data_IF_493321820837
#
_entry.id   IF_493321820837
#
_cell.length_a   1.000
_cell.length_b   1.000
_cell.length_c   1.000
_cell.angle_alpha   90.00
_cell.angle_beta   90.00
_cell.angle_gamma   90.00
#
_symmetry.space_group_name_H-M   'P 1'
#
loop_
_entity.id
_entity.type
_entity.pdbx_description
1 polymer ?
#
# COMPACT_ATOMS: atom_id res chain seq x y z
N UNK A 1 -21.89 39.97 33.19
CA UNK A 1 -22.78 39.97 31.93
C UNK A 1 -22.69 39.48 30.27
N UNK A 2 -22.75 38.19 29.86
CA UNK A 2 -23.40 37.19 30.03
C UNK A 2 -23.12 36.43 28.98
N UNK A 3 -22.74 35.32 28.96
CA UNK A 3 -22.18 34.49 27.77
C UNK A 3 -23.13 33.22 27.53
N UNK A 4 -24.42 33.32 28.08
CA UNK A 4 -25.81 32.09 28.22
C UNK A 4 -26.99 32.35 27.74
N UNK A 5 -26.88 33.17 26.70
CA UNK A 5 -28.18 33.31 25.25
C UNK A 5 -28.10 33.12 24.24
N UNK A 6 -27.17 31.74 23.95
CA UNK A 6 -27.02 31.23 22.39
C UNK A 6 -27.28 29.89 22.53
N UNK A 7 -27.95 28.99 22.56
CA UNK A 7 -28.49 27.66 22.64
C UNK A 7 -30.09 27.52 23.03
N UNK A 8 -30.87 27.93 21.67
CA UNK A 8 -32.10 27.67 21.64
C UNK A 8 -32.64 28.04 20.38
N UNK A 9 -32.43 27.68 19.68
CA UNK A 9 -33.05 26.95 17.88
C UNK A 9 -32.67 26.09 16.94
N UNK A 10 -32.65 24.50 17.30
CA UNK A 10 -32.52 24.08 16.23
C UNK A 10 -33.67 22.86 16.50
N UNK A 11 -35.18 23.23 15.54
CA UNK A 11 -36.12 22.20 15.50
C UNK A 11 -35.57 20.96 15.16
N UNK A 12 -36.18 20.05 15.25
CA UNK A 12 -36.22 18.63 14.27
C UNK A 12 -37.00 18.96 13.68
N UNK A 13 -36.71 18.77 11.91
CA UNK A 13 -37.64 18.48 11.07
C UNK A 13 -37.65 16.85 11.06
N UNK A 14 -38.81 16.10 11.11
CA UNK A 14 -39.64 14.58 10.94
C UNK A 14 -39.47 14.19 9.78
N UNK A 15 -38.97 13.08 9.27
CA UNK A 15 -38.93 12.43 7.76
C UNK A 15 -40.26 12.25 7.34
N UNK A 16 -40.15 12.24 5.68
CA UNK A 16 -41.46 12.42 5.13
C UNK A 16 -41.50 11.05 4.94
N UNK A 17 -42.56 10.02 5.29
CA UNK A 17 -43.28 9.10 5.23
C UNK A 17 -42.74 8.48 3.25
N UNK A 18 -42.31 7.65 3.27
CA UNK A 18 -41.97 6.83 1.84
C UNK A 18 -43.68 5.99 1.38
N UNK A 19 -44.28 6.00 0.62
CA UNK A 19 -45.43 5.41 0.25
C UNK A 19 -45.16 4.15 -0.37
N UNK A 20 -45.56 2.96 0.47
CA UNK A 20 -45.94 1.72 0.22
C UNK A 20 -46.63 1.20 -1.43
N UNK A 21 -45.84 0.52 -2.21
CA UNK A 21 -46.77 0.21 -3.09
C UNK A 21 -47.04 -1.05 -3.15
N UNK A 22 -48.27 -1.35 -3.30
CA UNK A 22 -48.95 -2.45 -3.48
C UNK A 22 -48.64 -3.67 -4.17
N UNK A 23 -49.24 -5.10 -3.82
CA UNK A 23 -48.46 -5.85 -4.56
C UNK A 23 -49.60 -6.56 -6.33
N UNK A 24 -48.14 -6.60 -7.28
CA UNK A 24 -49.07 -6.91 -7.84
C UNK A 24 -49.44 -8.59 -8.43
N UNK A 25 -50.58 -8.59 -9.05
CA UNK A 25 -51.22 -9.85 -9.43
C UNK A 25 -50.11 -10.91 -10.40
N UNK A 26 -50.46 -12.40 -9.66
CA UNK A 26 -49.61 -13.26 -10.42
C UNK A 26 -50.50 -13.70 -12.04
N UNK A 27 -49.62 -13.65 -12.90
CA UNK A 27 -49.40 -14.02 -13.88
C UNK A 27 -50.13 -15.64 -14.68
N UNK A 28 -51.07 -16.38 -15.18
CA UNK A 28 -51.24 -17.37 -15.75
C UNK A 28 -50.00 -18.27 -16.22
N UNK A 29 -50.40 -19.72 -15.91
CA UNK A 29 -49.83 -20.88 -16.45
C UNK A 29 -49.86 -21.04 -17.84
N UNK A 30 -49.29 -20.86 -18.68
CA UNK A 30 -49.48 -21.67 -20.01
C UNK A 30 -48.38 -22.92 -20.02
N UNK A 31 -48.82 -23.77 -21.01
CA UNK A 31 -48.29 -25.18 -20.85
C UNK A 31 -47.15 -25.35 -21.93
N UNK A 32 -46.18 -26.14 -21.24
CA UNK A 32 -44.81 -26.81 -21.69
C UNK A 32 -45.17 -27.19 -23.04
N UNK A 33 -44.45 -27.15 -24.41
CA UNK A 33 -44.29 -27.82 -25.02
C UNK A 33 -42.68 -28.29 -25.26
N UNK A 34 -42.82 -29.38 -24.93
CA UNK A 34 -41.32 -29.92 -25.24
C UNK A 34 -39.92 -29.75 -26.42
N UNK A 35 -39.17 -29.36 -26.08
CA UNK A 35 -38.50 -29.17 -27.20
C UNK A 35 -37.07 -29.22 -27.11
N UNK A 36 -36.38 -30.37 -27.95
CA UNK A 36 -35.54 -31.13 -27.67
C UNK A 36 -34.11 -30.23 -27.05
N UNK A 37 -33.16 -30.94 -25.93
CA UNK A 37 -32.01 -30.46 -25.70
C UNK A 37 -30.82 -30.57 -26.49
N UNK A 38 -30.39 -29.20 -26.54
CA UNK A 38 -29.52 -28.60 -27.18
C UNK A 38 -27.85 -28.88 -26.12
N UNK A 39 -26.87 -28.91 -26.37
CA UNK A 39 -25.83 -29.23 -25.79
C UNK A 39 -25.54 -27.68 -24.57
N UNK A 40 -25.85 -27.54 -23.49
CA UNK A 40 -25.34 -26.38 -22.78
C UNK A 40 -23.68 -26.19 -22.88
N UNK A 41 -23.60 -25.13 -23.92
CA UNK A 41 -22.52 -23.82 -24.13
C UNK A 41 -22.04 -23.70 -22.59
N UNK A 42 -20.63 -24.35 -22.34
CA UNK A 42 -20.30 -23.78 -20.69
C UNK A 42 -20.36 -22.17 -20.57
N UNK A 43 -21.16 -21.37 -19.76
CA UNK A 43 -20.79 -20.00 -20.25
C UNK A 43 -19.32 -19.68 -19.15
N UNK A 44 -18.55 -19.04 -20.63
CA UNK A 44 -16.91 -18.45 -20.41
C UNK A 44 -16.88 -17.66 -19.16
N UNK A 45 -16.13 -18.22 -18.05
CA UNK A 45 -16.34 -17.12 -16.75
C UNK A 45 -16.15 -15.97 -17.07
N UNK A 46 -16.91 -15.22 -16.83
CA UNK A 46 -17.29 -13.68 -16.94
C UNK A 46 -15.60 -13.15 -16.31
N UNK A 47 -14.54 -12.42 -16.96
CA UNK A 47 -13.52 -11.94 -16.30
C UNK A 47 -14.48 -10.95 -15.10
N UNK A 48 -13.94 -11.14 -14.23
CA UNK A 48 -14.31 -10.18 -12.97
C UNK A 48 -14.03 -8.88 -13.23
N UNK A 49 -14.48 -7.57 -13.43
CA UNK A 49 -14.61 -6.52 -13.93
C UNK A 49 -13.46 -6.03 -12.80
N UNK A 50 -12.74 -5.37 -12.71
CA UNK A 50 -11.82 -5.03 -11.94
C UNK A 50 -12.43 -3.32 -11.31
N UNK A 51 -13.27 -3.43 -9.91
CA UNK A 51 -13.88 -2.22 -9.46
C UNK A 51 -12.68 -0.78 -9.64
N UNK A 52 -12.89 -0.21 -10.40
CA UNK A 52 -12.60 1.33 -10.32
C UNK A 52 -12.16 1.72 -9.32
N UNK A 53 -10.86 2.24 -8.53
CA UNK A 53 -10.71 2.64 -7.22
C UNK A 53 -11.19 3.83 -7.19
N UNK A 54 -12.40 4.01 -6.71
CA UNK A 54 -12.56 5.06 -5.72
C UNK A 54 -11.05 5.88 -5.57
N UNK A 55 -11.51 7.11 -5.90
CA UNK A 55 -10.21 8.06 -5.63
C UNK A 55 -10.62 8.36 -3.93
N UNK A 56 -9.12 8.44 -3.65
CA UNK A 56 -8.72 8.62 -1.67
C UNK A 56 -9.69 9.75 -1.59
N UNK A 57 -10.48 9.55 -0.67
CA UNK A 57 -11.12 10.81 -0.30
C UNK A 57 -9.89 11.95 0.35
N UNK A 58 -9.72 12.68 0.56
CA UNK A 58 -9.19 13.83 1.09
C UNK A 58 -9.11 14.25 2.63
N UNK A 59 -8.11 13.95 3.17
CA UNK A 59 -7.83 14.46 4.83
C UNK A 59 -8.79 15.83 5.05
N UNK A 60 -9.49 16.05 5.82
CA UNK A 60 -10.16 16.98 6.29
C UNK A 60 -9.23 17.85 7.11
N UNK A 61 -8.73 19.51 6.93
CA UNK A 61 -7.66 19.87 7.41
C UNK A 61 -5.91 19.61 6.60
N UNK A 62 -5.97 18.79 5.81
CA UNK A 62 -5.22 18.77 4.81
C UNK A 62 -4.36 19.89 3.83
N UNK A 63 -3.62 20.85 3.93
CA UNK A 63 -3.62 22.50 3.10
C UNK A 63 -3.96 21.48 1.50
N UNK A 64 -4.25 22.42 0.48
CA UNK A 64 -4.58 22.29 -0.87
C UNK A 64 -3.41 22.05 -1.56
N UNK A 65 -2.45 21.87 -1.53
CA UNK A 65 -0.79 22.33 -1.75
C UNK A 65 0.02 21.12 -1.48
N UNK A 66 -1.00 19.88 -1.00
CA UNK A 66 -0.26 19.34 -0.41
C UNK A 66 -1.01 17.70 -1.55
N UNK A 67 -0.10 17.16 -2.07
CA UNK A 67 -0.40 15.46 -2.40
C UNK A 67 -0.29 14.23 -1.90
N UNK A 68 -1.10 13.33 -1.55
CA UNK A 68 -1.17 12.17 -0.94
C UNK A 68 -0.34 11.66 -1.02
N UNK A 69 0.81 10.97 -1.15
CA UNK A 69 1.95 10.25 -1.29
C UNK A 69 0.98 8.75 -2.30
N UNK A 70 1.60 8.55 -3.23
CA UNK A 70 0.90 7.23 -4.23
C UNK A 70 1.22 5.96 -3.77
N UNK A 71 0.71 5.13 -4.22
CA UNK A 71 1.08 3.62 -3.34
C UNK A 71 2.27 2.70 -4.02
N UNK A 72 2.93 3.82 -5.35
CA UNK A 72 3.97 3.27 -6.16
C UNK A 72 5.09 4.09 -5.04
N UNK A 73 5.07 5.30 -4.73
CA UNK A 73 6.06 6.63 -3.71
C UNK A 73 5.88 5.61 -2.28
N UNK A 74 5.39 5.07 -2.07
CA UNK A 74 5.44 4.36 -0.28
C UNK A 74 6.13 3.23 -0.86
N UNK A 75 5.69 2.22 -1.65
CA UNK A 75 6.28 1.06 -1.64
C UNK A 75 8.00 1.11 -2.41
N UNK A 76 8.30 1.84 -3.02
CA UNK A 76 9.99 2.18 -3.36
C UNK A 76 10.21 3.10 -2.04
N UNK A 77 9.76 3.64 -1.28
CA UNK A 77 10.54 4.38 -0.13
C UNK A 77 10.67 3.07 0.70
N UNK A 78 9.70 1.98 0.78
CA UNK A 78 9.30 1.26 1.91
C UNK A 78 10.67 0.39 1.49
N UNK A 79 10.66 -0.12 0.35
CA UNK A 79 11.74 -0.83 -0.56
C UNK A 79 12.93 -0.38 -0.29
N UNK A 80 13.51 0.83 -0.23
CA UNK A 80 14.52 1.09 -0.41
C UNK A 80 15.10 1.56 1.27
N UNK A 81 13.84 1.57 1.98
CA UNK A 81 14.73 1.52 3.12
C UNK A 81 14.68 0.21 4.28
N UNK A 82 14.03 -0.77 3.41
CA UNK A 82 14.24 -2.35 4.02
C UNK A 82 15.78 -2.56 3.39
N UNK A 83 16.56 -2.11 1.91
CA UNK A 83 17.28 -2.91 0.96
C UNK A 83 18.72 -2.03 2.67
N UNK A 84 18.79 -0.85 2.20
CA UNK A 84 19.71 -0.19 3.27
C UNK A 84 19.60 -0.45 4.88
N UNK A 85 18.14 -1.20 5.51
CA UNK A 85 18.19 -1.26 6.95
C UNK A 85 19.12 -2.77 7.39
N UNK A 86 18.00 -3.08 6.40
CA UNK A 86 17.96 -5.01 6.20
C UNK A 86 18.87 -5.43 5.38
N UNK A 87 19.03 -4.84 4.08
CA UNK A 87 20.54 -5.51 3.14
C UNK A 87 21.66 -5.48 3.94
N UNK A 88 22.40 -4.06 4.82
CA UNK A 88 23.70 -4.43 5.09
C UNK A 88 23.79 -5.12 6.18
N UNK A 89 22.91 -5.54 7.04
CA UNK A 89 22.96 -6.52 8.39
C UNK A 89 23.07 -8.09 7.84
N UNK A 90 22.24 -8.03 6.71
CA UNK A 90 22.40 -9.45 5.97
C UNK A 90 23.66 -9.74 5.17
N UNK A 91 23.84 -8.51 4.71
CA UNK A 91 25.66 -9.00 4.52
C UNK A 91 26.13 -8.47 5.35
N UNK A 92 26.23 -8.32 6.77
CA UNK A 92 26.89 -8.64 7.48
C UNK A 92 26.97 -9.59 8.53
N UNK A 93 25.94 -10.35 8.35
CA UNK A 93 25.72 -11.70 8.58
C UNK A 93 26.41 -12.98 8.02
N UNK A 94 26.34 -12.59 6.32
CA UNK A 94 27.00 -13.33 5.29
C UNK A 94 28.78 -13.03 5.85
N UNK A 95 29.29 -12.20 5.89
CA UNK A 95 30.52 -11.71 6.28
C UNK A 95 30.80 -12.58 7.38
N UNK A 96 30.10 -13.01 8.77
CA UNK A 96 30.08 -13.17 9.81
C UNK A 96 30.18 -14.82 9.53
N UNK A 97 29.13 -15.46 8.70
CA UNK A 97 29.29 -16.88 8.35
C UNK A 97 30.61 -17.22 7.54
N UNK A 98 30.65 -16.77 7.08
CA UNK A 98 31.73 -17.16 5.04
C UNK A 98 33.30 -16.97 5.47
N UNK A 99 33.37 -15.55 6.38
CA UNK A 99 34.74 -14.80 6.60
C UNK A 99 35.30 -15.34 7.77
N UNK A 100 36.37 -16.07 7.64
CA UNK A 100 36.99 -16.71 8.90
C UNK A 100 38.01 -15.37 9.65
N UNK A 101 37.46 -14.17 10.02
CA UNK A 101 38.16 -12.95 10.25
C UNK A 101 37.95 -12.29 11.53
N UNK A 102 37.97 -12.22 12.59
CA UNK A 102 37.53 -11.28 13.54
C UNK A 102 37.28 -9.91 13.60
N UNK A 103 38.63 -9.46 12.45
CA UNK A 103 38.47 -7.76 12.02
C UNK A 103 37.66 -7.79 11.11
N UNK A 104 37.18 -8.50 10.18
CA UNK A 104 35.75 -8.02 9.10
C UNK A 104 34.88 -8.34 9.99
N UNK A 105 34.81 -9.41 10.20
CA UNK A 105 33.14 -9.92 11.20
C UNK A 105 32.94 -8.76 11.99
N UNK A 106 33.79 -7.92 12.88
CA UNK A 106 33.48 -7.02 13.75
C UNK A 106 33.25 -5.61 13.03
N UNK A 107 33.88 -5.18 11.78
CA UNK A 107 33.88 -4.50 11.01
C UNK A 107 32.68 -4.30 10.20
N UNK A 108 32.09 -5.45 9.81
CA UNK A 108 31.17 -5.70 9.18
C UNK A 108 29.68 -5.40 10.04
N UNK A 109 29.68 -5.89 10.92
CA UNK A 109 28.87 -5.72 12.32
C UNK A 109 28.51 -4.47 12.89
N UNK A 110 29.76 -3.78 12.65
CA UNK A 110 29.44 -2.09 13.22
C UNK A 110 29.57 -1.33 12.29
N UNK A 111 29.96 -1.32 10.89
CA UNK A 111 29.70 -0.48 9.95
C UNK A 111 28.18 -1.20 9.14
N UNK A 112 27.43 -2.14 9.73
CA UNK A 112 26.07 -2.26 9.27
C UNK A 112 25.42 -1.42 10.32
N UNK A 113 26.26 -1.48 11.45
CA UNK A 113 24.67 -0.84 12.45
C UNK A 113 25.36 0.64 13.18
N UNK A 114 26.18 1.25 12.49
CA UNK A 114 26.25 2.72 12.11
C UNK A 114 25.53 3.13 10.84
N UNK A 115 25.40 2.27 9.81
CA UNK A 115 24.70 3.11 8.55
C UNK A 115 23.30 2.55 8.85
N UNK A 116 22.68 2.08 9.75
CA UNK A 116 21.46 1.70 9.72
C UNK A 116 21.15 2.26 11.45
N UNK A 117 21.84 3.09 12.27
CA UNK A 117 21.83 4.30 13.24
C UNK A 117 21.49 5.76 12.30
N UNK A 118 22.23 5.57 11.03
CA UNK A 118 22.62 7.16 10.85
C UNK A 118 21.09 6.88 10.05
N UNK A 119 20.61 6.28 9.27
CA UNK A 119 19.19 6.26 8.61
C UNK A 119 18.09 5.96 9.40
N UNK A 120 18.02 5.51 10.53
CA UNK A 120 16.74 5.58 11.70
C UNK A 120 17.02 6.57 12.63
N UNK A 121 17.95 7.27 13.13
CA UNK A 121 17.83 8.29 14.07
C UNK A 121 18.62 9.64 13.15
N UNK A 122 19.97 9.41 13.05
CA UNK A 122 20.45 10.87 12.25
C UNK A 122 19.59 11.44 11.22
N UNK A 123 19.59 10.82 10.26
CA UNK A 123 18.80 11.71 9.12
C UNK A 123 17.08 11.83 9.44
N UNK A 124 16.29 11.21 10.20
CA UNK A 124 15.09 11.48 10.29
C UNK A 124 15.34 12.60 11.68
N UNK A 125 15.83 13.24 12.32
CA UNK A 125 16.07 14.07 12.92
C UNK A 125 16.81 14.88 12.82
N UNK A 126 17.96 15.36 11.46
CA UNK A 126 18.56 16.42 11.05
C UNK A 126 16.94 16.89 10.16
N UNK A 127 16.90 15.94 9.08
CA UNK A 127 15.79 16.47 7.74
C UNK A 127 14.37 16.08 7.65
N UNK A 128 13.95 15.02 9.06
CA UNK A 128 12.91 15.28 9.24
C UNK A 128 12.03 13.96 8.08
N UNK A 129 13.12 13.39 7.24
CA UNK A 129 12.99 12.29 6.42
C UNK A 129 14.20 11.37 6.32
N UNK A 130 13.71 9.83 6.11
CA UNK A 130 14.86 8.53 5.87
C UNK A 130 15.65 8.64 4.54
N UNK A 131 16.53 8.29 4.46
CA UNK A 131 16.81 7.23 3.14
C UNK A 131 15.80 7.27 1.71
N UNK A 132 14.89 5.83 2.24
CA UNK A 132 13.51 5.52 1.33
C UNK A 132 12.58 7.00 1.29
N UNK A 133 12.36 7.65 2.44
CA UNK A 133 11.73 8.84 1.91
C UNK A 133 12.24 9.98 0.85
N UNK A 134 13.53 10.32 0.76
CA UNK A 134 14.17 11.06 -0.47
C UNK A 134 14.07 10.38 -1.63
N UNK A 135 14.51 8.83 -1.51
CA UNK A 135 14.26 8.17 -2.57
C UNK A 135 12.93 7.99 -3.10
N UNK A 136 11.81 7.77 -2.43
CA UNK A 136 10.31 8.20 -3.55
C UNK A 136 9.89 9.80 -3.34
N UNK A 137 10.84 10.66 -2.92
CA UNK A 137 10.01 12.60 -3.42
C UNK A 137 9.13 11.91 -2.00
N UNK A 138 9.30 11.55 -0.89
CA UNK A 138 7.42 11.36 -0.17
C UNK A 138 8.19 12.60 1.50
N UNK A 139 7.35 12.99 2.12
CA UNK A 139 7.17 13.72 3.23
C UNK A 139 6.38 13.62 4.20
N UNK A 140 6.57 13.12 5.97
CA UNK A 140 5.70 13.58 5.94
C UNK A 140 5.10 14.78 7.15
N UNK A 141 3.94 15.23 6.86
CA UNK A 141 3.39 16.78 7.20
C UNK A 141 1.95 16.08 7.74
N UNK A 142 2.03 17.23 9.00
CA UNK A 142 1.27 17.08 9.89
C UNK A 142 -0.76 17.82 9.51
N UNK A 143 -1.65 17.63 9.77
CA UNK A 143 -2.85 18.06 9.73
C UNK A 143 -2.58 19.90 9.44
N UNK A 144 -1.61 20.36 9.89
CA UNK A 144 -1.36 21.83 9.74
C UNK A 144 -0.72 22.19 8.76
N UNK A 145 0.30 21.31 7.98
CA UNK A 145 0.48 21.82 6.90
C UNK A 145 2.56 21.66 7.29
N UNK A 146 2.48 21.81 8.55
CA UNK A 146 3.89 21.38 9.36
C UNK A 146 4.97 20.41 9.34
N UNK A 147 5.90 20.24 9.52
CA UNK A 147 6.45 18.90 9.38
C UNK A 147 6.33 18.63 10.65
N UNK A 148 6.11 16.74 11.07
CA UNK A 148 5.36 16.35 12.55
C UNK A 148 6.35 16.50 13.14
N UNK A 149 6.38 16.26 14.39
CA UNK A 149 7.62 16.11 15.32
C UNK A 149 8.52 15.22 15.25
N UNK A 150 10.17 15.48 15.49
CA UNK A 150 11.08 14.51 15.38
C UNK A 150 11.13 13.31 15.41
N UNK A 151 10.16 13.36 16.62
CA UNK A 151 9.84 12.03 17.74
C UNK A 151 9.26 10.92 16.43
N UNK A 152 7.76 11.49 16.13
CA UNK A 152 7.58 10.79 14.91
C UNK A 152 8.20 9.83 14.08
N UNK A 153 9.19 10.78 13.51
CA UNK A 153 9.87 10.54 12.57
C UNK A 153 10.80 9.03 12.84
N UNK A 154 11.41 9.07 14.15
CA UNK A 154 12.62 8.37 14.80
C UNK A 154 11.28 7.33 14.88
N UNK A 155 10.35 7.23 15.59
CA UNK A 155 9.17 5.86 16.33
C UNK A 155 8.72 5.67 14.96
N UNK A 156 8.16 6.12 13.65
CA UNK A 156 7.93 5.36 12.39
C UNK A 156 9.15 4.55 11.81
N UNK A 157 10.39 5.04 11.94
CA UNK A 157 11.57 4.47 11.54
C UNK A 157 11.67 2.93 12.36
N UNK A 158 11.40 3.40 13.77
CA UNK A 158 11.97 2.08 14.58
C UNK A 158 10.96 0.85 14.51
N UNK A 159 9.98 0.80 14.01
CA UNK A 159 8.85 -0.34 14.02
C UNK A 159 9.86 -1.61 13.49
N UNK A 160 10.41 -1.83 12.38
CA UNK A 160 10.99 -2.79 11.56
C UNK A 160 12.03 -3.14 12.82
N UNK A 161 12.64 -2.41 13.30
CA UNK A 161 13.95 -2.87 14.46
C UNK A 161 13.52 -3.35 15.51
N UNK A 162 12.00 -2.48 16.04
CA UNK A 162 11.58 -3.80 17.10
C UNK A 162 11.22 -4.70 16.88
N UNK A 163 10.75 -4.63 15.54
CA UNK A 163 10.18 -5.98 15.31
C UNK A 163 11.12 -7.07 15.04
N UNK A 164 12.43 -6.96 14.30
CA UNK A 164 13.68 -7.75 14.79
C UNK A 164 14.42 -7.91 15.86
N UNK A 165 14.60 -6.50 17.02
CA UNK A 165 14.97 -6.82 17.78
C UNK A 165 14.38 -7.98 19.12
N UNK A 166 12.93 -7.48 19.20
CA UNK A 166 11.99 -8.56 19.41
C UNK A 166 11.80 -10.13 18.65
N UNK A 167 12.19 -10.62 17.55
CA UNK A 167 11.93 -11.68 17.17
C UNK A 167 13.30 -12.45 17.69
N UNK A 168 15.03 -11.62 17.87
CA UNK A 168 15.71 -12.00 18.30
C UNK A 168 15.67 -12.69 19.89
N UNK A 169 14.89 -11.58 20.80
CA UNK A 169 14.46 -11.95 21.94
C UNK A 169 13.47 -13.10 22.16
N UNK A 170 12.68 -13.05 21.31
CA UNK A 170 11.44 -14.43 21.23
C UNK A 170 12.91 -15.49 20.74
N UNK A 171 13.94 -15.49 19.85
CA UNK A 171 14.55 -16.78 19.53
C UNK A 171 15.40 -17.37 20.63
N UNK A 172 15.84 -16.32 21.16
CA UNK A 172 17.08 -16.66 22.69
C UNK A 172 16.24 -17.44 23.67
N UNK A 173 15.28 -16.75 23.97
CA UNK A 173 14.99 -17.29 25.05
C UNK A 173 13.68 -18.65 25.02
N UNK A 174 13.45 -18.92 23.56
CA UNK A 174 12.35 -19.42 23.67
C UNK A 174 12.24 -20.91 24.26
N UNK A 175 13.57 -21.45 24.10
CA UNK A 175 13.85 -22.71 25.31
C UNK A 175 13.59 -22.47 26.83
N UNK A 176 13.18 -21.21 27.16
CA UNK A 176 13.12 -20.88 29.02
C UNK A 176 11.75 -21.31 29.11
N UNK A 177 11.01 -21.19 27.90
CA UNK A 177 9.52 -20.90 28.37
C UNK A 177 8.72 -22.46 27.99
N UNK A 178 9.91 -23.85 27.49
CA UNK A 178 9.38 -25.01 27.50
C UNK A 178 10.10 -25.60 28.74
N UNK A 179 11.18 -25.46 29.48
CA UNK A 179 12.18 -25.94 30.24
C UNK A 179 11.62 -25.45 31.50
N UNK A 180 10.66 -24.77 31.99
CA UNK A 180 10.29 -23.81 33.15
C UNK A 180 11.31 -22.97 33.88
N UNK A 181 12.06 -22.65 32.85
CA UNK A 181 13.41 -21.70 32.96
C UNK A 181 13.54 -20.66 33.93
N UNK A 182 14.54 -19.72 33.46
CA UNK A 182 15.00 -18.87 34.50
C UNK A 182 13.52 -17.88 34.14
N UNK A 183 13.24 -16.85 35.15
CA UNK A 183 12.08 -15.75 34.92
C UNK A 183 12.48 -14.72 34.13
N UNK A 184 13.89 -14.44 34.59
CA UNK A 184 14.75 -13.70 33.33
C UNK A 184 14.26 -13.90 32.03
N UNK A 185 14.87 -15.07 31.52
CA UNK A 185 14.52 -15.66 30.06
C UNK A 185 12.66 -15.32 29.74
N UNK A 186 11.91 -15.40 30.62
CA UNK A 186 10.49 -15.68 30.05
C UNK A 186 9.84 -13.86 29.97
N UNK A 187 10.65 -13.03 30.90
CA UNK A 187 10.60 -11.82 30.66
C UNK A 187 10.86 -11.41 29.18
N UNK A 188 11.93 -11.50 29.23
CA UNK A 188 12.85 -11.45 28.13
C UNK A 188 12.13 -11.47 26.96
N UNK A 189 11.94 -12.73 26.56
CA UNK A 189 10.37 -13.43 25.39
C UNK A 189 9.73 -12.62 25.49
N UNK A 190 8.68 -12.33 26.62
CA UNK A 190 7.25 -11.25 26.90
C UNK A 190 7.83 -9.92 26.24
N UNK A 191 8.70 -9.15 26.45
CA UNK A 191 9.50 -8.41 25.88
C UNK A 191 9.74 -8.08 24.14
N UNK A 192 10.07 -9.18 23.80
CA UNK A 192 10.22 -9.27 22.43
C UNK A 192 8.99 -9.63 21.61
N UNK A 193 7.99 -10.41 22.29
CA UNK A 193 6.46 -10.63 21.75
C UNK A 193 5.60 -9.86 21.77
N UNK A 194 6.16 -8.33 23.17
CA UNK A 194 5.56 -7.13 22.56
C UNK A 194 5.95 -6.60 21.82
N UNK A 195 7.31 -6.15 21.47
CA UNK A 195 8.19 -5.57 20.20
C UNK A 195 7.99 -5.71 18.86
N UNK A 196 7.78 -7.29 19.04
CA UNK A 196 7.21 -7.88 17.30
C UNK A 196 5.43 -7.33 17.00
N UNK A 197 4.69 -7.21 18.36
CA UNK A 197 3.27 -7.42 18.12
C UNK A 197 3.43 -5.43 17.53
N UNK A 198 3.73 -4.44 17.96
CA UNK A 198 3.94 -3.48 17.32
C UNK A 198 3.96 -3.13 16.09
N UNK A 199 4.73 -3.97 15.33
CA UNK A 199 4.82 -4.05 14.09
C UNK A 199 3.54 -4.49 13.35
N UNK A 200 2.68 -5.99 13.82
CA UNK A 200 1.65 -6.34 13.53
C UNK A 200 0.30 -5.44 13.46
N UNK A 201 0.78 -4.12 14.43
CA UNK A 201 -0.32 -3.24 15.06
C UNK A 201 -0.27 -2.53 14.07
N UNK A 202 0.58 -1.64 13.89
CA UNK A 202 1.09 -0.68 12.83
C UNK A 202 0.56 -0.82 11.57
N UNK A 203 0.75 -2.50 10.83
CA UNK A 203 0.53 -3.20 9.66
C UNK A 203 -0.99 -3.25 9.77
N UNK A 204 -1.83 -3.11 10.88
CA UNK A 204 -3.28 -3.15 11.15
C UNK A 204 -3.89 -2.05 10.83
N UNK A 205 -3.36 -0.78 11.56
CA UNK A 205 -3.97 0.19 11.05
C UNK A 205 -3.18 1.10 10.06
N UNK A 206 -2.13 0.32 9.19
CA UNK A 206 -2.25 0.84 7.80
C UNK A 206 -3.20 -0.07 6.58
N UNK A 207 -3.42 -1.35 7.46
CA UNK A 207 -4.82 -1.30 6.12
C UNK A 207 -6.25 -1.14 6.88
N UNK A 208 -6.54 -0.50 7.33
CA UNK A 208 -7.55 0.24 8.09
C UNK A 208 -7.42 1.39 7.74
N UNK A 209 -6.57 2.32 7.79
CA UNK A 209 -6.94 3.72 7.16
C UNK A 209 -6.78 3.36 5.78
N UNK A 210 -7.86 4.29 5.19
CA UNK A 210 -7.85 4.65 3.61
C UNK A 210 -7.02 5.44 3.10
N UNK A 211 -6.16 5.90 3.76
CA UNK A 211 -4.53 6.95 3.45
C UNK A 211 -3.67 6.15 4.11
N UNK A 212 -3.25 4.78 4.42
CA UNK A 212 -2.36 3.88 4.51
C UNK A 212 -1.49 4.74 6.21
N UNK A 213 -2.47 5.25 6.96
CA UNK A 213 -1.51 5.53 8.18
C UNK A 213 -1.37 4.78 9.23
N UNK A 214 0.13 4.43 9.58
CA UNK A 214 0.17 3.88 10.76
C UNK A 214 -0.22 4.31 12.17
N UNK A 215 0.00 3.51 13.11
CA UNK A 215 -0.22 3.73 14.65
C UNK A 215 0.86 4.77 15.03
N UNK A 216 1.63 5.44 14.44
CA UNK A 216 2.51 6.45 14.85
C UNK A 216 1.89 7.50 13.82
N UNK A 217 1.72 7.36 12.46
CA UNK A 217 1.58 8.10 11.78
C UNK A 217 -0.63 8.67 12.22
N UNK A 218 -1.10 8.35 13.03
CA UNK A 218 -2.48 8.39 13.70
C UNK A 218 -2.09 9.28 14.33
N UNK A 219 -1.05 8.75 15.52
CA UNK A 219 -1.02 9.43 16.88
C UNK A 219 -0.71 11.11 17.20
N UNK A 220 0.37 11.18 15.85
CA UNK A 220 0.71 12.32 15.65
C UNK A 220 -0.10 13.00 13.90
N UNK A 221 -0.81 12.33 13.80
CA UNK A 221 -1.88 13.27 12.79
C UNK A 221 -0.88 13.71 11.22
N UNK A 222 0.10 12.86 11.22
CA UNK A 222 0.61 12.83 10.29
C UNK A 222 0.52 12.06 9.23
N UNK A 223 0.89 12.72 7.77
CA UNK A 223 0.79 12.34 6.43
C UNK A 223 1.67 11.95 5.45
N UNK A 224 1.50 11.33 4.97
CA UNK A 224 2.98 11.07 3.83
C UNK A 224 2.52 12.08 2.70
N UNK A 225 2.80 12.45 2.30
CA UNK A 225 2.81 13.56 1.05
C UNK A 225 4.13 13.26 0.36
N UNK A 226 3.73 13.76 -1.53
CA UNK A 226 4.72 14.10 -2.35
C UNK A 226 5.35 15.20 -2.02
N UNK A 227 6.61 14.95 -2.10
CA UNK A 227 7.51 15.98 -2.01
C UNK A 227 8.64 16.87 -2.98
N UNK A 228 8.11 17.58 -3.57
CA UNK A 228 8.55 18.87 -4.75
C UNK A 228 9.84 19.65 -4.02
N UNK A 229 11.24 19.33 -4.34
CA UNK A 229 12.15 19.81 -3.55
C UNK A 229 12.12 21.24 -4.08
N UNK A 230 12.07 22.30 -2.94
CA UNK A 230 12.30 23.53 -3.18
C UNK A 230 13.55 24.49 -3.26
N UNK A 231 14.09 25.31 -4.53
CA UNK A 231 15.57 25.75 -4.36
C UNK A 231 16.55 25.78 -3.42
N UNK A 232 15.60 26.39 -1.79
CA UNK A 232 16.42 26.59 -0.31
C UNK A 232 16.35 25.04 0.37
N UNK A 233 16.02 24.02 -0.24
CA UNK A 233 16.15 23.20 0.77
C UNK A 233 17.63 22.12 0.21
N UNK A 234 18.00 22.47 -1.01
CA UNK A 234 18.95 21.89 -1.59
C UNK A 234 20.65 22.31 -0.90
N UNK A 235 20.72 23.57 0.08
CA UNK A 235 21.82 24.11 -0.22
C UNK A 235 23.14 23.21 1.23
N UNK A 236 22.75 22.18 1.45
CA UNK A 236 24.15 21.93 1.90
C UNK A 236 24.53 20.50 1.47
N UNK A 237 25.56 20.53 1.01
CA UNK A 237 26.35 18.93 0.13
C UNK A 237 25.73 17.80 0.46
N UNK A 238 25.26 17.36 1.85
CA UNK A 238 24.45 16.11 2.29
C UNK A 238 22.88 16.28 1.63
N UNK A 239 22.61 17.17 2.09
CA UNK A 239 20.75 17.87 1.16
C UNK A 239 20.98 16.94 -0.16
N UNK A 240 21.69 17.93 -1.00
CA UNK A 240 22.01 17.68 -2.24
C UNK A 240 21.96 16.57 -2.43
N UNK A 241 22.69 15.31 -1.87
CA UNK A 241 23.26 14.10 -2.17
C UNK A 241 22.11 13.25 -1.88
N UNK A 242 21.25 13.53 -0.73
CA UNK A 242 20.28 13.04 -0.88
C UNK A 242 18.91 13.00 -1.11
N UNK A 243 18.66 14.55 -1.66
CA UNK A 243 17.64 14.30 -3.07
C UNK A 243 17.62 13.96 -4.50
N UNK A 244 19.40 14.01 -4.76
CA UNK A 244 19.74 13.26 -5.75
C UNK A 244 19.01 11.92 -6.05
N UNK A 245 19.24 11.29 -4.99
CA UNK A 245 18.32 9.65 -4.55
C UNK A 245 17.07 10.35 -5.58
N UNK A 246 16.44 10.93 -5.21
CA UNK A 246 15.31 10.90 -5.61
C UNK A 246 14.71 11.01 -7.39
N UNK A 247 15.67 11.11 -8.07
CA UNK A 247 15.97 10.96 -9.38
C UNK A 247 15.65 9.43 -9.61
N UNK A 248 16.81 8.45 -8.84
CA UNK A 248 16.74 7.39 -9.20
C UNK A 248 14.89 6.90 -8.68
N UNK A 249 14.35 7.02 -7.47
CA UNK A 249 12.94 7.04 -7.69
C UNK A 249 11.82 7.06 -8.87
N UNK A 250 12.20 8.28 -9.58
CA UNK A 250 11.54 8.82 -10.28
C UNK A 250 11.59 7.81 -11.66
N UNK A 251 12.76 7.51 -11.82
CA UNK A 251 13.10 6.42 -12.77
C UNK A 251 12.43 5.09 -12.47
N UNK A 252 12.49 4.54 -11.70
CA UNK A 252 11.54 3.87 -11.22
C UNK A 252 10.00 3.68 -11.21
N UNK A 253 9.31 5.10 -10.66
CA UNK A 253 8.18 5.26 -11.06
C UNK A 253 7.58 5.50 -12.60
N UNK A 254 8.23 5.86 -13.39
CA UNK A 254 8.84 6.27 -14.69
C UNK A 254 8.23 4.47 -15.61
N UNK A 255 9.23 4.06 -15.20
CA UNK A 255 9.42 2.88 -15.63
C UNK A 255 8.36 1.53 -15.43
N UNK A 256 7.80 1.65 -14.40
CA UNK A 256 5.95 1.48 -13.69
C UNK A 256 5.31 1.72 -14.60
N UNK A 257 4.72 2.79 -14.77
CA UNK A 257 3.87 3.75 -16.05
C UNK A 257 3.78 3.33 -16.37
N UNK A 258 5.50 3.53 -17.47
CA UNK A 258 5.33 2.71 -18.55
C UNK A 258 5.04 1.22 -19.07
N UNK A 259 5.23 0.69 -18.22
CA UNK A 259 4.85 -1.35 -18.15
C UNK A 259 3.26 -1.24 -18.33
N UNK A 260 3.02 -0.51 -16.96
CA UNK A 260 1.00 -0.23 -16.83
C UNK A 260 0.71 0.28 -18.18
N UNK A 261 0.67 0.87 -18.87
CA UNK A 261 0.27 1.77 -19.96
C UNK A 261 0.76 0.70 -21.13
N UNK A 262 1.63 -0.22 -21.31
CA UNK A 262 1.90 -1.25 -21.93
C UNK A 262 1.50 -2.44 -21.74
N UNK A 263 0.75 -3.00 -21.02
CA UNK A 263 -0.01 -3.59 -20.29
C UNK A 263 -1.45 -3.27 -20.35
N UNK A 264 -1.59 -2.30 -20.56
CA UNK A 264 -3.28 -1.55 -20.77
C UNK A 264 -3.43 -1.84 -22.05
N UNK A 265 -2.51 -1.15 -23.49
CA UNK A 265 -2.53 -1.44 -24.79
C UNK A 265 -2.60 -3.08 -25.17
N UNK A 266 -1.48 -3.63 -24.48
CA UNK A 266 -2.02 -5.04 -25.04
C UNK A 266 -3.04 -5.49 -24.66
N UNK A 267 -3.52 -5.03 -23.25
CA UNK A 267 -5.36 -5.41 -23.27
C UNK A 267 -6.38 -5.56 -24.05
N UNK A 268 -6.30 -3.71 -24.52
CA UNK A 268 -7.13 -3.43 -25.43
C UNK A 268 -6.90 -4.04 -26.48
N UNK A 269 -6.15 -4.21 -27.11
CA UNK A 269 -5.61 -4.98 -28.81
C UNK A 269 -5.93 -6.06 -28.27
N UNK A 270 -5.66 -7.09 -27.44
CA UNK A 270 -6.24 -8.59 -27.20
C UNK A 270 -7.99 -8.14 -27.37
N UNK A 271 -8.65 -7.26 -26.86
CA UNK A 271 -9.97 -6.99 -26.44
C UNK A 271 -10.58 -6.92 -27.64
N UNK A 272 -9.64 -6.28 -28.34
CA UNK A 272 -10.13 -5.62 -29.79
C UNK A 272 -10.17 -6.62 -31.15
N UNK A 273 -9.12 -7.46 -30.93
CA UNK A 273 -9.16 -8.46 -31.29
C UNK A 273 -10.11 -9.67 -30.93
N UNK A 274 -10.45 -9.81 -30.28
CA UNK A 274 -11.57 -11.07 -29.79
C UNK A 274 -13.39 -10.52 -30.25
N UNK A 275 -13.18 -9.04 -30.06
CA UNK A 275 -14.35 -8.97 -30.56
C UNK A 275 -14.55 -8.76 -31.84
N UNK A 276 -13.29 -8.45 -33.31
CA UNK A 276 -13.42 -8.68 -34.23
C UNK A 276 -13.78 -10.58 -34.70
N UNK A 277 -13.11 -11.43 -33.78
CA UNK A 277 -13.29 -12.85 -34.16
C UNK A 277 -14.98 -13.27 -34.01
N UNK A 278 -15.19 -12.39 -32.82
CA UNK A 278 -16.91 -12.55 -32.40
C UNK A 278 -18.20 -12.64 -33.60
N UNK A 279 -17.30 -11.16 -33.61
CA UNK A 279 -18.61 -10.50 -34.96
C UNK A 279 -18.63 -11.05 -36.64
N UNK A 280 -16.53 -11.89 -36.68
CA UNK A 280 -16.97 -12.41 -37.95
C UNK A 280 -17.74 -14.14 -38.05
N UNK A 281 -17.96 -14.45 -36.29
CA UNK A 281 -18.65 -15.63 -36.27
C UNK A 281 -20.16 -15.77 -36.47
N UNK A 282 -20.85 -14.57 -36.24
CA UNK A 282 -21.89 -14.01 -35.97
C UNK A 282 -22.43 -13.63 -37.76
N UNK A 283 -21.71 -13.39 -38.69
CA UNK A 283 -22.05 -13.01 -39.81
C UNK A 283 -23.08 -14.36 -40.69
N UNK A 284 -24.40 -14.02 -41.18
CA UNK A 284 -25.14 -14.94 -41.62
C UNK A 284 -24.70 -15.74 -42.64
N UNK A 285 -24.54 -17.20 -42.65
CA UNK A 285 -24.41 -17.95 -43.51
C UNK A 285 -25.59 -17.67 -44.99
N UNK A 286 -24.20 -16.59 -46.01
CA UNK A 286 -25.24 -16.54 -47.55
C UNK A 286 -25.83 -17.41 -47.62
N UNK A 287 -27.08 -17.89 -47.98
CA UNK A 287 -28.30 -18.87 -48.91
C UNK A 287 -27.70 -19.12 -49.85
N UNK A 288 -26.46 -20.18 -50.10
CA UNK A 288 -26.36 -20.70 -51.41
C UNK A 288 -27.15 -21.61 -52.01
N UNK A 289 -28.77 -20.57 -52.45
CA UNK A 289 -29.50 -21.20 -52.93
C UNK A 289 -29.09 -21.12 -54.07
N UNK A 290 -28.97 -22.16 -54.74
CA UNK A 290 -28.44 -22.80 -56.26
C UNK A 290 -29.91 -23.54 -56.57
N UNK A 291 -31.07 -23.04 -57.09
CA UNK A 291 -31.79 -23.15 -58.14
C UNK A 291 -31.14 -23.78 -59.29
N UNK A 292 -31.17 -25.21 -59.33
CA UNK A 292 -31.19 -26.12 -60.31
C UNK A 292 -32.59 -26.69 -60.90
N UNK A 293 -33.21 -25.60 -61.49
CA UNK A 293 -34.30 -26.75 -61.99
C UNK A 293 -33.96 -25.71 -63.72
N UNK A 294 -34.28 -26.81 -64.70
CA UNK A 294 -34.51 -26.95 -66.11
C UNK A 294 -33.45 -27.52 -66.73
N UNK A 295 -33.79 -28.88 -67.01
CA UNK A 295 -33.74 -28.81 -68.69
C UNK A 295 -34.26 -30.37 -68.80
N UNK A 296 -35.36 -30.43 -69.54
CA UNK A 296 -36.27 -31.48 -69.82
C UNK A 296 -35.85 -32.52 -71.15
#
# INVERSE_FOLDING_TARGET
>A
MGLLDKANSTTPTAPAAVPVAAPAAAPATVPVAAVAAQPVAQPAKAAKAKKAKKPKARPKGLPSEFEIASTTARLTGSLANFIINYGLLIGAAFVVIFVNSTVANSASILGAMALYALNVFIIPVRFGRNVGQFVSRTKFISATGNPPSKIHAVLNSMVGFLFLVGGMLVMFNMSELSTGGDTNGIIWFAVGVIMMSLMIIDRQFKRASELNQGMFDRAFSAYLVKHVPTATEGNTGWALRLESMGDWGDRIAQRQADREQKAAEKRAAKAAEAAQVAAASDAPAADADTSDEDAA
#
